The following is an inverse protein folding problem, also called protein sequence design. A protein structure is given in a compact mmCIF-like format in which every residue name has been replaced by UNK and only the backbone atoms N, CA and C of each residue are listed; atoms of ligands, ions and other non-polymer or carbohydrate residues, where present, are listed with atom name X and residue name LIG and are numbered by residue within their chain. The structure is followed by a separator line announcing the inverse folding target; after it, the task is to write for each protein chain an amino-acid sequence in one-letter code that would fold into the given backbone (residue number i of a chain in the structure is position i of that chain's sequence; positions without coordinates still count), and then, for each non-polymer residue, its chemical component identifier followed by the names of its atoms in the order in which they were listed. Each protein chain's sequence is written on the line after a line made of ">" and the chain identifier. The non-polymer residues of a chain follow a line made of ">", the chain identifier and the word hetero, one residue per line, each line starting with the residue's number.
data_IF_855745054711
#
_entry.id   IF_855745054711
#
_cell.length_a   1.000
_cell.length_b   1.000
_cell.length_c   1.000
_cell.angle_alpha   90.00
_cell.angle_beta   90.00
_cell.angle_gamma   90.00
#
_symmetry.space_group_name_H-M   'P 1'
#
loop_
_entity.id
_entity.type
_entity.pdbx_description
1 polymer ?
#
# COMPACT_ATOMS: atom_id res chain seq x y z
N UNK A 1 -2.51 7.86 7.01
CA UNK A 1 -2.35 7.30 8.13
C UNK A 1 -3.93 6.14 8.46
N UNK A 2 -5.23 6.51 8.40
CA UNK A 2 -5.76 5.52 7.98
C UNK A 2 -5.92 4.11 7.76
N UNK A 3 -5.15 4.31 6.16
CA UNK A 3 -4.94 3.10 5.29
C UNK A 3 -4.28 2.28 6.19
N UNK A 4 -3.04 2.69 7.04
CA UNK A 4 -1.89 1.38 7.26
C UNK A 4 -2.78 0.50 8.51
N UNK A 5 -3.61 1.45 9.25
CA UNK A 5 -4.30 0.79 10.74
C UNK A 5 -5.66 -0.16 10.68
N UNK A 6 -5.87 -0.20 8.95
CA UNK A 6 -7.39 -1.20 8.59
C UNK A 6 -6.48 -2.06 8.00
N UNK A 7 -5.38 -1.98 7.32
CA UNK A 7 -4.53 -3.05 6.22
C UNK A 7 -3.79 -3.79 6.59
N UNK A 8 -2.06 -2.95 6.45
CA UNK A 8 -1.15 -4.14 7.22
C UNK A 8 -0.75 -4.14 8.27
N UNK A 9 -1.28 -3.52 9.08
CA UNK A 9 -1.00 -3.75 10.69
C UNK A 9 -2.30 -5.22 10.88
N UNK A 10 -3.75 -4.94 10.74
CA UNK A 10 -4.53 -5.90 11.07
C UNK A 10 -4.34 -7.18 10.08
N UNK A 11 -3.30 -7.25 8.93
CA UNK A 11 -3.24 -8.18 8.05
C UNK A 11 -4.05 -8.27 7.01
N UNK A 12 -5.06 -7.04 7.01
CA UNK A 12 -6.66 -7.19 6.26
C UNK A 12 -5.95 -6.62 4.64
N UNK A 13 -5.83 -7.54 3.66
CA UNK A 13 -6.20 -6.82 2.22
C UNK A 13 -7.28 -7.28 1.06
N UNK A 14 -8.20 -7.58 2.12
CA UNK A 14 -9.67 -8.15 1.56
C UNK A 14 -10.48 -7.61 2.41
N UNK A 15 -11.52 -6.96 1.61
CA UNK A 15 -11.99 -6.88 0.25
C UNK A 15 -11.14 -5.39 -0.04
N UNK A 16 -10.46 -5.31 -1.17
CA UNK A 16 -9.68 -4.47 -1.81
C UNK A 16 -10.59 -3.09 -1.32
N UNK A 17 -9.53 -1.86 -1.14
CA UNK A 17 -10.03 -0.58 -1.39
C UNK A 17 -10.01 -0.15 -2.78
N UNK A 18 -8.66 -0.51 -2.90
CA UNK A 18 -7.97 -0.42 -4.57
C UNK A 18 -7.11 -1.40 -4.86
N UNK A 19 -7.66 -2.36 -6.12
CA UNK A 19 -7.01 -3.82 -6.25
C UNK A 19 -5.89 -3.02 -6.95
N UNK A 20 -4.87 -4.03 -6.48
CA UNK A 20 -3.35 -4.13 -7.10
C UNK A 20 -2.98 -4.03 -8.43
N UNK A 21 -4.16 -5.35 -9.03
CA UNK A 21 -3.58 -5.05 -10.59
C UNK A 21 -4.14 -3.36 -11.45
N UNK A 22 -5.48 -2.93 -10.67
CA UNK A 22 -5.41 -1.32 -11.31
C UNK A 22 -4.49 -0.38 -10.78
N UNK A 23 -3.66 -0.24 -9.50
CA UNK A 23 -2.38 0.21 -9.11
C UNK A 23 -1.29 0.14 -10.20
N UNK A 24 -1.17 -1.16 -10.55
CA UNK A 24 -0.10 -1.84 -11.37
C UNK A 24 -0.62 -1.26 -12.60
N UNK A 25 -1.26 -0.54 -13.25
CA UNK A 25 -2.03 -0.84 -14.69
C UNK A 25 -1.75 1.19 -14.48
N UNK A 26 -2.08 1.42 -13.83
CA UNK A 26 -1.62 3.14 -13.58
C UNK A 26 -0.77 4.02 -13.47
N UNK A 27 -0.05 2.61 -13.14
CA UNK A 27 2.10 2.53 -12.51
C UNK A 27 2.64 2.69 -13.83
N UNK A 28 2.44 1.32 -14.70
CA UNK A 28 2.58 1.18 -15.93
C UNK A 28 2.67 2.28 -17.17
N UNK A 29 1.38 2.71 -17.00
CA UNK A 29 0.68 3.95 -17.96
C UNK A 29 1.92 4.92 -17.65
N UNK A 30 2.26 5.54 -16.73
CA UNK A 30 3.06 6.47 -15.96
C UNK A 30 4.41 5.86 -16.72
N UNK A 31 5.04 5.06 -16.12
CA UNK A 31 6.33 4.56 -16.82
C UNK A 31 6.46 4.77 -18.28
N UNK A 32 5.53 3.98 -19.02
CA UNK A 32 5.20 4.48 -20.38
C UNK A 32 5.27 6.03 -21.18
N UNK A 33 4.09 6.62 -20.51
CA UNK A 33 4.49 8.39 -20.93
C UNK A 33 5.95 8.70 -20.48
N UNK A 34 6.09 8.46 -19.50
CA UNK A 34 7.89 8.61 -19.05
C UNK A 34 8.56 8.55 -20.10
N UNK A 35 8.45 7.54 -20.78
CA UNK A 35 9.51 6.65 -22.03
C UNK A 35 9.05 8.04 -22.96
N UNK A 36 8.00 8.04 -23.32
CA UNK A 36 7.72 8.69 -24.33
C UNK A 36 8.23 10.42 -24.80
N UNK A 37 8.98 10.84 -23.50
CA UNK A 37 8.75 12.25 -23.54
C UNK A 37 10.51 12.41 -22.55
N UNK A 38 11.11 10.88 -22.85
CA UNK A 38 12.96 10.46 -22.33
C UNK A 38 12.67 10.86 -20.86
N UNK A 39 11.70 10.75 -20.15
CA UNK A 39 12.05 11.04 -18.73
C UNK A 39 12.58 10.03 -17.79
N UNK A 40 13.81 9.59 -17.03
CA UNK A 40 13.75 8.94 -16.22
C UNK A 40 13.30 8.59 -15.24
N UNK A 41 12.19 7.88 -15.21
CA UNK A 41 11.08 7.57 -14.18
C UNK A 41 12.01 6.13 -13.23
N UNK A 42 13.32 6.49 -12.71
CA UNK A 42 13.90 4.90 -12.15
C UNK A 42 12.77 4.77 -10.98
N UNK A 43 12.29 5.52 -10.07
CA UNK A 43 11.43 4.72 -8.92
C UNK A 43 10.02 3.93 -9.28
N UNK A 44 9.65 4.91 -10.37
CA UNK A 44 8.50 4.06 -10.83
C UNK A 44 8.64 2.82 -11.78
N UNK A 45 9.97 2.61 -11.95
CA UNK A 45 10.30 1.45 -12.76
C UNK A 45 10.61 0.54 -11.96
N UNK A 46 11.03 1.03 -10.47
CA UNK A 46 11.34 0.10 -9.12
C UNK A 46 9.88 -0.29 -8.72
N UNK A 47 8.60 0.21 -8.54
CA UNK A 47 7.70 -0.11 -8.15
C UNK A 47 7.26 -1.03 -9.00
N UNK A 48 6.55 -0.60 -10.26
CA UNK A 48 5.91 -1.73 -11.13
C UNK A 48 7.09 -3.34 -11.08
N UNK A 49 8.16 -2.94 -10.83
CA UNK A 49 8.74 -4.10 -10.67
C UNK A 49 7.91 -5.23 -9.34
N UNK A 50 8.12 -4.47 -8.39
CA UNK A 50 7.57 -4.61 -7.42
C UNK A 50 5.83 -5.41 -7.12
N UNK A 51 5.36 -4.13 -7.82
CA UNK A 51 4.20 -4.67 -7.82
C UNK A 51 3.67 -5.73 -8.84
N UNK A 52 4.50 -5.88 -9.67
CA UNK A 52 4.52 -7.10 -10.65
C UNK A 52 4.98 -8.35 -10.22
N UNK A 53 5.83 -8.52 -9.23
CA UNK A 53 6.26 -10.01 -7.98
C UNK A 53 5.07 -10.10 -7.14
N UNK A 54 4.13 -8.91 -6.96
CA UNK A 54 2.92 -9.29 -6.03
C UNK A 54 1.73 -9.97 -6.58
N UNK A 55 1.97 -9.48 -7.91
CA UNK A 55 1.08 -9.83 -8.91
C UNK A 55 1.35 -11.46 -9.37
N UNK A 56 2.63 -11.64 -9.56
CA UNK A 56 2.87 -12.84 -10.13
C UNK A 56 3.08 -14.07 -8.65
N UNK A 57 2.81 -13.63 -7.58
CA UNK A 57 2.17 -14.06 -6.39
C UNK A 57 1.01 -14.47 -6.53
N UNK A 58 -0.19 -14.07 -7.27
CA UNK A 58 -1.17 -13.78 -6.98
C UNK A 58 -1.95 -13.37 -6.46
N UNK A 59 -1.77 -12.20 -5.46
CA UNK A 59 -1.77 -11.08 -4.91
C UNK A 59 -2.83 -9.89 -5.78
N UNK A 60 -2.65 -10.10 -7.21
CA UNK A 60 -3.83 -9.29 -8.27
C UNK A 60 -4.95 -8.34 -7.78
N UNK A 61 -5.62 -9.19 -7.29
CA UNK A 61 -7.16 -8.93 -6.64
C UNK A 61 -7.32 -8.56 -5.17
N UNK A 62 -6.20 -8.60 -4.38
CA UNK A 62 -5.86 -7.95 -3.08
C UNK A 62 -5.82 -6.05 -3.13
N UNK A 63 -6.00 -5.81 -2.57
CA UNK A 63 -5.61 -4.35 -2.37
C UNK A 63 -4.18 -4.11 -2.02
N UNK A 64 -3.86 -2.62 -3.10
CA UNK A 64 -2.35 -2.65 -3.77
C UNK A 64 -1.34 -2.78 -2.56
N UNK A 65 -1.40 -2.70 -1.15
CA UNK A 65 -0.49 -2.18 -0.27
C UNK A 65 -0.19 -4.11 -0.07
N UNK A 66 -0.97 -4.93 -0.55
CA UNK A 66 -0.25 -5.97 -0.06
C UNK A 66 1.03 -6.29 -0.97
N UNK A 67 1.42 -5.78 -1.78
CA UNK A 67 2.77 -5.63 -2.33
C UNK A 67 4.11 -5.08 -0.77
N UNK A 68 3.27 -4.63 0.49
CA UNK A 68 4.04 -4.47 1.09
C UNK A 68 4.86 -5.60 2.22
N UNK A 69 3.96 -6.64 1.88
CA UNK A 69 4.51 -8.02 2.37
C UNK A 69 5.82 -8.70 2.00
N UNK A 70 6.41 -8.26 0.54
CA UNK A 70 7.12 -8.57 -0.24
C UNK A 70 8.59 -7.94 1.02
N UNK A 71 8.07 -7.00 1.55
CA UNK A 71 9.13 -6.37 2.57
C UNK A 71 9.48 -7.44 3.72
N UNK A 72 7.76 -7.39 4.50
CA UNK A 72 8.15 -8.06 5.44
C UNK A 72 8.61 -9.79 4.81
N UNK A 73 8.21 -10.26 3.86
CA UNK A 73 9.29 -11.62 3.72
C UNK A 73 10.82 -11.60 3.55
N UNK A 74 11.15 -10.62 2.73
CA UNK A 74 12.31 -10.20 2.65
C UNK A 74 13.38 -9.94 3.71
N UNK A 75 13.01 -9.24 4.85
CA UNK A 75 13.08 -8.66 6.06
C UNK A 75 13.26 -9.96 7.22
N UNK A 76 12.01 -10.93 6.82
CA UNK A 76 11.74 -12.25 7.45
C UNK A 76 11.12 -12.14 9.15
N UNK A 77 10.33 -10.32 8.88
CA UNK A 77 9.49 -9.78 10.10
C UNK A 77 8.12 -10.12 9.12
N UNK A 78 7.21 -9.69 10.57
CA UNK A 78 5.63 -9.74 10.04
C UNK A 78 5.10 -8.59 10.95
N UNK A 79 4.88 -7.19 10.21
CA UNK A 79 4.42 -6.04 11.28
C UNK A 79 2.73 -6.31 11.29
N UNK A 80 2.32 -6.89 12.23
CA UNK A 80 0.98 -6.83 12.99
C UNK A 80 1.06 -6.23 14.29
N UNK A 81 -0.21 -5.31 14.15
CA UNK A 81 -0.57 -4.63 15.43
C UNK A 81 -1.73 -5.47 16.29
N UNK A 82 -1.86 -5.34 17.31
CA UNK A 82 -3.14 -5.82 18.04
C UNK A 82 -3.85 -4.72 17.88
N UNK A 83 -4.99 -4.98 17.89
CA UNK A 83 -6.14 -4.50 17.47
C UNK A 83 -6.94 -3.40 18.48
N UNK A 84 -6.15 -3.85 20.12
CA UNK A 84 -6.39 -3.23 21.19
C UNK A 84 -5.80 -1.54 20.94
N UNK A 85 -4.44 -1.80 20.72
CA UNK A 85 -3.28 -0.88 20.24
C UNK A 85 -3.71 0.08 18.86
N UNK A 86 -4.33 -0.74 17.96
CA UNK A 86 -4.65 -0.39 16.73
C UNK A 86 -6.11 0.92 17.31
N UNK A 87 -7.20 0.49 18.07
CA UNK A 87 -8.05 1.22 18.74
C UNK A 87 -7.69 2.39 19.86
N UNK A 88 -6.40 1.99 20.76
CA UNK A 88 -6.21 3.06 21.29
C UNK A 88 -5.40 4.20 20.33
N UNK A 89 -4.54 3.74 19.43
CA UNK A 89 -4.13 5.13 18.63
C UNK A 89 -5.14 5.66 17.82
N UNK A 90 -5.95 5.17 17.68
CA UNK A 90 -7.83 5.89 16.97
C UNK A 90 -8.07 6.89 18.00
N UNK A 91 -8.16 6.58 19.26
CA UNK A 91 -8.69 7.46 20.48
C UNK A 91 -7.70 8.63 20.95
N UNK A 92 -6.30 8.29 20.61
CA UNK A 92 -5.40 9.74 20.85
C UNK A 92 -5.38 10.49 19.77
N UNK A 93 -5.09 9.94 18.57
CA UNK A 93 -5.55 11.05 17.34
C UNK A 93 -6.84 11.84 17.48
N UNK A 94 -8.13 11.38 17.63
CA UNK A 94 -8.97 12.13 18.02
C UNK A 94 -9.24 12.99 18.82
N UNK A 95 -8.45 13.07 19.92
CA UNK A 95 -8.21 13.83 21.04
C UNK A 95 -7.44 14.86 20.59
N UNK A 96 -6.27 14.68 19.35
CA UNK A 96 -5.17 15.73 19.37
C UNK A 96 -5.45 16.47 18.30
N UNK A 97 -6.61 16.21 17.60
CA UNK A 97 -6.78 17.08 16.28
C UNK A 97 -7.56 18.42 16.71
N UNK A 98 -6.94 19.01 16.05
CA UNK A 98 -8.31 20.43 16.64
C UNK A 98 -9.06 19.90 15.90
N UNK A 99 -10.50 20.41 16.47
CA UNK A 99 -12.02 20.46 15.73
C UNK A 99 -11.85 21.85 14.99
N UNK A 100 -11.55 21.30 13.73
CA UNK A 100 -11.99 22.12 12.44
C UNK A 100 -13.31 22.40 12.05
N UNK A 101 -13.97 22.93 12.75
CA UNK A 101 -15.58 23.15 12.29
C UNK A 101 -15.49 24.05 10.96
N UNK A 102 -15.60 23.63 10.12
CA UNK A 102 -16.30 24.61 8.68
C UNK A 102 -17.14 23.33 8.53
#
# INVERSE_FOLDING_TARGET
>A
MKVWLNTCYPGKFDPPDFALNLARKDVDLAVSVGREYDVPMRLANLALMEMTEAINRGWGGRDSRVAMLLQEERAGVEVRADETAIKQSWTLKRRIAPKTGI
#
